data_IF_553791797679
#
_entry.id   IF_553791797679
#
_cell.length_a   1.000
_cell.length_b   1.000
_cell.length_c   1.000
_cell.angle_alpha   90.00
_cell.angle_beta   90.00
_cell.angle_gamma   90.00
#
_symmetry.space_group_name_H-M   'P 1'
#
loop_
_entity.id
_entity.type
_entity.pdbx_description
1 polymer ?
#
# COMPACT_ATOMS: atom_id res chain seq x y z
N UNK A 1 15.40 -3.22 0.49
CA UNK A 1 14.65 -4.53 0.56
C UNK A 1 15.12 -4.67 2.13
N UNK A 2 14.12 -4.41 3.19
CA UNK A 2 13.93 -4.52 4.86
C UNK A 2 13.00 -5.08 4.67
N UNK A 3 13.22 -6.64 4.79
CA UNK A 3 11.87 -7.34 5.21
C UNK A 3 11.62 -7.62 5.88
N UNK A 4 10.64 -7.29 6.86
CA UNK A 4 9.74 -7.48 7.58
C UNK A 4 9.11 -8.80 7.79
N UNK A 5 9.82 -9.76 8.32
CA UNK A 5 9.06 -10.93 8.54
C UNK A 5 8.33 -11.17 9.70
N UNK A 6 6.87 -10.49 9.70
CA UNK A 6 5.76 -10.77 10.23
C UNK A 6 5.40 -12.54 10.29
N UNK A 7 5.57 -12.70 11.72
CA UNK A 7 5.18 -14.22 12.02
C UNK A 7 3.57 -14.83 12.31
N UNK A 8 3.11 -14.05 11.35
CA UNK A 8 1.72 -14.33 10.84
C UNK A 8 0.99 -14.81 9.09
N UNK A 9 -0.49 -15.55 9.35
CA UNK A 9 -0.98 -16.04 8.06
C UNK A 9 -1.69 -14.31 7.99
N UNK A 10 -0.88 -13.91 6.27
CA UNK A 10 -1.93 -12.17 5.56
C UNK A 10 -2.97 -12.84 5.11
N UNK A 11 -3.90 -11.93 4.97
CA UNK A 11 -4.51 -11.84 4.06
C UNK A 11 -4.63 -10.96 2.95
N UNK A 12 -4.31 -11.43 1.63
CA UNK A 12 -4.05 -10.51 0.91
C UNK A 12 -5.51 -9.41 0.64
N UNK A 13 -5.42 -8.42 -0.21
CA UNK A 13 -6.39 -7.79 -0.15
C UNK A 13 -6.16 -6.99 -1.62
N UNK A 14 -7.17 -6.78 -2.40
CA UNK A 14 -6.73 -5.92 -3.73
C UNK A 14 -7.70 -4.80 -3.37
N UNK A 15 -7.12 -3.33 -3.10
CA UNK A 15 -8.25 -2.15 -3.16
C UNK A 15 -8.42 -1.94 -4.88
N UNK A 16 -9.73 -1.27 -4.98
CA UNK A 16 -10.12 -1.26 -6.41
C UNK A 16 -11.10 0.17 -6.35
N UNK A 17 -11.22 0.15 -5.31
CA UNK A 17 -11.75 1.71 -4.45
C UNK A 17 -11.72 2.64 -3.50
N UNK A 18 -12.37 3.55 -3.19
CA UNK A 18 -12.11 4.59 -2.70
C UNK A 18 -12.38 3.87 -1.08
N UNK A 19 -13.78 3.60 -0.72
CA UNK A 19 -14.33 2.92 0.63
C UNK A 19 -13.55 1.69 1.04
N UNK A 20 -12.86 0.53 0.22
CA UNK A 20 -11.70 0.01 0.50
C UNK A 20 -10.67 0.71 1.25
N UNK A 21 -9.98 0.95 0.06
CA UNK A 21 -8.64 1.90 0.72
C UNK A 21 -8.82 3.36 2.12
N UNK A 22 -9.92 3.59 2.26
CA UNK A 22 -10.24 3.83 3.48
C UNK A 22 -10.29 3.43 4.52
N UNK A 23 -11.04 2.13 4.29
CA UNK A 23 -11.24 1.04 5.22
C UNK A 23 -9.74 0.91 6.20
N UNK A 24 -9.28 0.19 5.01
CA UNK A 24 -7.57 -0.61 5.36
C UNK A 24 -6.95 0.53 5.77
N UNK A 25 -6.81 2.08 5.53
CA UNK A 25 -6.29 3.20 6.17
C UNK A 25 -6.22 3.17 7.71
N UNK A 26 -8.33 2.86 8.19
CA UNK A 26 -8.62 3.44 9.12
C UNK A 26 -8.18 1.41 10.06
N UNK A 27 -7.76 0.96 9.46
CA UNK A 27 -7.30 -0.52 10.28
C UNK A 27 -5.67 -0.25 10.57
N UNK A 28 -4.85 0.49 9.85
CA UNK A 28 -3.56 0.50 9.84
C UNK A 28 -3.21 1.63 10.79
N UNK A 29 -4.67 2.61 11.31
CA UNK A 29 -4.10 3.05 12.35
C UNK A 29 -4.11 2.53 13.51
N UNK A 30 -4.38 1.60 13.70
CA UNK A 30 -4.51 0.49 15.06
C UNK A 30 -2.95 -0.51 15.81
N UNK A 31 -2.39 0.06 14.08
CA UNK A 31 -0.56 -0.68 14.11
C UNK A 31 0.16 0.11 14.47
N UNK A 32 1.35 0.13 15.11
CA UNK A 32 2.05 0.50 15.62
C UNK A 32 3.25 0.79 14.52
N UNK A 33 3.32 0.16 13.11
CA UNK A 33 4.14 0.06 12.31
C UNK A 33 3.36 -0.82 11.44
N UNK A 34 4.05 0.00 10.29
CA UNK A 34 2.91 -0.57 9.20
C UNK A 34 4.84 -0.90 8.16
N UNK A 35 4.59 -2.20 7.09
CA UNK A 35 5.54 -2.26 5.55
C UNK A 35 5.15 -1.73 4.54
N UNK A 36 5.72 -0.78 3.61
CA UNK A 36 5.38 -0.78 2.69
C UNK A 36 6.34 -0.94 1.53
N UNK A 37 6.25 -0.75 0.37
CA UNK A 37 7.07 -1.43 -0.75
C UNK A 37 6.43 -0.76 -2.06
N UNK A 38 6.97 -0.57 -3.35
CA UNK A 38 6.45 0.18 -4.37
C UNK A 38 7.29 -0.36 -5.63
N UNK A 39 6.36 -1.16 -6.12
CA UNK A 39 6.79 -1.45 -7.75
C UNK A 39 7.08 -0.39 -8.67
N UNK A 40 8.11 0.11 -9.64
CA UNK A 40 8.27 0.79 -10.66
C UNK A 40 8.73 -0.10 -11.97
N UNK A 41 8.21 0.62 -13.10
CA UNK A 41 8.65 0.26 -14.46
C UNK A 41 9.33 1.45 -14.93
N UNK A 42 10.71 0.65 -15.58
CA UNK A 42 11.85 1.93 -15.28
C UNK A 42 12.40 1.26 -16.90
N UNK A 43 12.18 0.25 -17.82
CA UNK A 43 12.67 -0.50 -18.79
C UNK A 43 12.58 0.17 -20.28
N UNK A 44 11.33 1.13 -20.09
CA UNK A 44 10.93 2.03 -21.57
C UNK A 44 10.86 2.89 -21.57
N UNK A 45 11.00 3.74 -20.56
CA UNK A 45 10.63 5.18 -19.64
C UNK A 45 11.68 5.79 -19.40
N UNK A 46 12.11 7.22 -19.64
CA UNK A 46 13.22 7.56 -19.28
C UNK A 46 13.14 7.97 -17.35
N UNK A 47 11.70 8.28 -17.33
CA UNK A 47 10.90 8.36 -15.85
C UNK A 47 10.22 7.04 -15.60
N UNK A 48 10.87 6.74 -14.33
CA UNK A 48 9.92 5.02 -13.70
C UNK A 48 9.08 5.70 -13.05
N UNK A 49 7.47 4.78 -13.54
CA UNK A 49 6.60 4.78 -13.19
C UNK A 49 5.77 4.18 -12.33
N UNK A 50 5.42 4.67 -11.25
CA UNK A 50 4.81 3.85 -10.02
C UNK A 50 3.75 2.62 -10.37
N UNK A 51 3.96 1.35 -10.30
CA UNK A 51 3.09 0.76 -11.07
C UNK A 51 1.71 -0.35 -9.98
N UNK A 52 2.77 -0.23 -8.45
CA UNK A 52 2.61 -1.04 -7.39
C UNK A 52 2.92 -0.21 -6.03
N UNK A 53 2.12 -0.14 -5.34
CA UNK A 53 2.64 0.10 -3.87
C UNK A 53 1.55 -1.14 -3.23
N UNK A 54 1.92 -1.78 -1.94
CA UNK A 54 1.96 -2.83 -1.37
C UNK A 54 2.28 -2.11 0.36
N UNK A 55 1.25 -2.65 0.50
CA UNK A 55 1.28 -2.18 2.33
C UNK A 55 0.75 -3.08 3.23
N UNK A 56 1.62 -3.57 4.38
CA UNK A 56 1.42 -4.69 5.25
C UNK A 56 1.22 -4.03 6.29
N UNK A 57 0.05 -4.35 7.09
CA UNK A 57 0.08 -4.09 8.26
C UNK A 57 0.19 -5.56 9.12
N UNK A 58 -0.30 -5.27 10.64
CA UNK A 58 -0.19 -7.04 11.71
C UNK A 58 -1.21 -8.11 11.03
N UNK A 59 -2.15 -7.53 9.68
CA UNK A 59 -2.92 -9.19 9.32
C UNK A 59 -2.89 -9.24 8.40
N UNK A 60 -3.17 -8.30 7.13
CA UNK A 60 -3.25 -8.05 5.83
C UNK A 60 -2.55 -7.56 5.19
N UNK A 61 -1.88 -7.44 3.50
CA UNK A 61 -1.32 -7.65 2.90
C UNK A 61 -2.05 -6.40 1.90
N UNK A 62 -2.49 -5.13 1.35
CA UNK A 62 -3.22 -4.23 0.57
C UNK A 62 -2.06 -4.28 -0.49
N UNK A 63 -2.57 -4.70 -1.72
CA UNK A 63 -1.82 -4.34 -2.91
C UNK A 63 -2.74 -3.08 -3.86
N UNK A 64 -2.60 -1.93 -4.46
CA UNK A 64 -2.96 -0.72 -4.55
C UNK A 64 -2.34 -1.03 -6.19
N UNK A 65 -3.18 -0.84 -7.19
CA UNK A 65 -2.88 -0.12 -9.03
C UNK A 65 -3.04 0.80 -9.17
N UNK A 66 -1.96 2.09 -8.80
CA UNK A 66 -2.09 3.48 -9.19
C UNK A 66 -2.30 3.49 -10.69
N UNK A 67 -2.11 2.74 -11.47
CA UNK A 67 -2.52 3.45 -12.97
C UNK A 67 -3.90 2.62 -13.55
N UNK A 68 -4.38 1.44 -12.78
CA UNK A 68 -5.68 1.06 -12.92
C UNK A 68 -6.95 1.90 -12.38
N UNK A 69 -6.94 2.39 -11.37
CA UNK A 69 -7.26 2.86 -10.31
C UNK A 69 -7.45 4.22 -9.71
N UNK A 70 -8.51 4.74 -10.60
CA UNK A 70 -8.51 5.89 -9.60
C UNK A 70 -8.66 6.18 -7.99
N UNK A 71 -8.14 6.25 -7.32
CA UNK A 71 -7.54 5.93 -5.76
C UNK A 71 -7.17 7.69 -5.44
N UNK A 72 -8.34 7.96 -4.33
CA UNK A 72 -7.72 9.09 -3.28
C UNK A 72 -6.41 8.86 -2.71
N UNK A 73 -5.25 9.76 -3.49
CA UNK A 73 -3.91 9.62 -2.97
C UNK A 73 -3.97 9.87 -1.51
N UNK A 74 -4.91 11.00 -1.05
CA UNK A 74 -4.78 11.51 0.54
C UNK A 74 -4.66 10.79 1.45
N UNK A 75 -5.67 9.60 1.27
CA UNK A 75 -5.20 8.32 2.52
C UNK A 75 -3.52 7.31 2.52
N UNK A 76 -3.42 7.41 1.20
CA UNK A 76 -1.79 6.65 1.52
C UNK A 76 -0.61 8.36 1.97
N UNK A 77 -1.14 9.38 1.56
CA UNK A 77 -0.23 10.64 1.94
C UNK A 77 -0.13 10.46 3.61
N UNK A 78 -1.10 10.43 4.15
CA UNK A 78 -1.66 10.48 5.33
C UNK A 78 -1.09 9.34 6.21
N UNK A 79 -1.09 8.14 5.69
CA UNK A 79 -0.10 6.80 6.06
C UNK A 79 0.96 6.86 5.95
N UNK A 80 1.53 7.69 5.36
CA UNK A 80 3.28 7.99 5.05
C UNK A 80 3.43 9.22 5.99
N UNK A 81 3.05 10.13 6.14
CA UNK A 81 3.28 11.12 6.64
C UNK A 81 2.97 11.62 7.98
N UNK A 82 2.43 10.92 8.61
CA UNK A 82 1.86 10.54 10.16
C UNK A 82 2.25 11.76 10.82
N UNK A 83 1.67 12.64 10.54
CA UNK A 83 1.01 13.99 10.74
C UNK A 83 -0.01 14.20 12.29
#
# INVERSE_FOLDING_TARGET
>A
MKIFFFNGIFIIVFIINNEQLKQFYRECQKDKYIGIDTEFFWTQTYEPKLCLIQIANNNNVCLIDPIKYNLDPSFIKKLLLNK
#
